data_IF_377294432617
#
_entry.id   IF_377294432617
#
_cell.length_a   1.000
_cell.length_b   1.000
_cell.length_c   1.000
_cell.angle_alpha   90.00
_cell.angle_beta   90.00
_cell.angle_gamma   90.00
#
_symmetry.space_group_name_H-M   'P 1'
#
loop_
_entity.id
_entity.type
_entity.pdbx_description
1 polymer ?
#
# COMPACT_ATOMS: atom_id res chain seq x y z
N UNK A 1 -11.32 -31.33 11.06
CA UNK A 1 -11.55 -30.60 12.02
C UNK A 1 -10.99 -28.90 11.87
N UNK A 2 -9.50 -28.55 11.22
CA UNK A 2 -9.05 -27.48 11.34
C UNK A 2 -10.02 -26.37 10.54
N UNK A 3 -10.96 -26.70 9.46
CA UNK A 3 -11.83 -25.68 8.59
C UNK A 3 -12.80 -24.82 9.52
N UNK A 4 -13.46 -25.25 10.54
CA UNK A 4 -14.34 -25.27 10.92
C UNK A 4 -14.32 -24.48 12.13
N UNK A 5 -12.83 -24.59 12.65
CA UNK A 5 -12.53 -23.41 13.66
C UNK A 5 -11.81 -22.15 13.00
N UNK A 6 -12.06 -22.50 11.88
CA UNK A 6 -11.45 -21.14 11.10
C UNK A 6 -12.49 -20.26 10.41
N UNK A 7 -13.98 -21.02 10.72
CA UNK A 7 -14.80 -20.63 9.48
C UNK A 7 -15.73 -19.38 11.28
N UNK A 8 -15.44 -19.87 12.42
CA UNK A 8 -15.93 -19.36 13.79
C UNK A 8 -14.88 -18.40 13.95
N UNK A 9 -13.68 -17.90 13.50
CA UNK A 9 -12.85 -16.80 13.98
C UNK A 9 -13.05 -15.64 12.29
N UNK A 10 -13.95 -16.00 11.35
CA UNK A 10 -14.99 -15.48 10.25
C UNK A 10 -15.54 -14.53 11.32
N UNK A 11 -16.74 -15.28 11.72
CA UNK A 11 -17.42 -14.24 12.51
C UNK A 11 -17.42 -13.51 13.35
N UNK A 12 -16.05 -13.22 14.03
CA UNK A 12 -15.71 -12.13 14.20
C UNK A 12 -14.78 -11.14 13.72
N UNK A 13 -14.12 -11.24 12.88
CA UNK A 13 -13.38 -11.01 12.04
C UNK A 13 -14.23 -9.40 11.29
N UNK A 14 -15.59 -10.11 10.73
CA UNK A 14 -16.38 -9.65 9.91
C UNK A 14 -16.89 -8.28 10.45
N UNK A 15 -17.63 -8.51 11.55
CA UNK A 15 -18.33 -6.99 12.28
C UNK A 15 -17.45 -6.03 12.83
N UNK A 16 -15.98 -6.95 13.11
CA UNK A 16 -15.08 -5.76 13.77
C UNK A 16 -14.56 -5.24 12.29
N UNK A 17 -14.53 -5.65 10.85
CA UNK A 17 -13.70 -4.97 10.14
C UNK A 17 -15.07 -4.26 9.35
N UNK A 18 -16.42 -4.29 9.64
CA UNK A 18 -17.20 -3.38 9.80
C UNK A 18 -17.07 -2.02 10.57
N UNK A 19 -16.93 -2.44 11.56
CA UNK A 19 -17.16 -1.47 12.83
C UNK A 19 -15.75 -0.60 12.20
N UNK A 20 -14.48 -0.93 11.49
CA UNK A 20 -13.60 0.08 11.00
C UNK A 20 -13.96 1.01 10.43
N UNK A 21 -14.72 0.17 9.65
CA UNK A 21 -14.70 0.65 8.27
C UNK A 21 -16.06 1.84 8.37
N UNK A 22 -16.70 1.64 8.91
CA UNK A 22 -17.54 2.90 9.79
C UNK A 22 -16.67 4.23 10.33
N UNK A 23 -15.68 3.71 10.85
CA UNK A 23 -14.97 4.48 11.58
C UNK A 23 -14.17 5.30 10.67
N UNK A 24 -13.73 5.14 9.26
CA UNK A 24 -12.74 5.76 8.14
C UNK A 24 -13.57 6.14 7.41
N UNK A 25 -14.91 5.60 7.07
CA UNK A 25 -15.71 5.92 6.13
C UNK A 25 -16.67 7.49 6.71
N UNK A 26 -16.44 7.52 8.39
CA UNK A 26 -16.61 8.79 8.73
C UNK A 26 -15.59 9.92 8.79
N UNK A 27 -14.56 9.62 8.81
CA UNK A 27 -13.14 10.58 8.20
C UNK A 27 -13.21 11.13 7.29
N UNK A 28 -13.44 10.13 6.32
CA UNK A 28 -13.60 10.29 4.89
C UNK A 28 -14.14 11.10 4.37
N UNK A 29 -15.75 11.07 5.06
CA UNK A 29 -17.03 11.58 5.05
C UNK A 29 -16.16 13.13 5.29
N UNK A 30 -15.88 13.66 6.25
CA UNK A 30 -15.34 14.43 6.61
C UNK A 30 -14.25 15.23 5.96
N UNK A 31 -13.41 14.80 5.58
CA UNK A 31 -12.40 14.90 4.29
C UNK A 31 -13.19 15.34 2.87
N UNK A 32 -14.02 14.65 2.02
CA UNK A 32 -14.78 14.96 1.33
C UNK A 32 -15.56 16.16 1.51
N UNK A 33 -16.17 16.67 2.65
CA UNK A 33 -16.71 17.65 2.81
C UNK A 33 -15.87 18.80 3.09
N UNK A 34 -14.81 18.39 3.53
CA UNK A 34 -13.56 20.06 3.50
C UNK A 34 -13.21 20.07 2.20
N UNK A 35 -12.65 19.17 1.46
CA UNK A 35 -12.25 19.69 0.10
C UNK A 35 -13.67 20.41 -0.94
N UNK A 36 -14.70 19.66 -0.52
CA UNK A 36 -15.95 20.65 -1.39
C UNK A 36 -16.21 21.96 -1.33
N UNK A 37 -15.42 22.61 -0.12
CA UNK A 37 -15.41 24.13 0.39
C UNK A 37 -14.86 24.95 -0.71
N UNK A 38 -13.55 23.87 -1.23
CA UNK A 38 -13.11 24.82 -2.87
C UNK A 38 -13.51 23.63 -4.33
N UNK A 39 -14.43 24.80 -5.05
CA UNK A 39 -14.66 24.33 -5.92
C UNK A 39 -13.62 23.67 -7.34
N UNK A 40 -12.57 24.01 -7.02
CA UNK A 40 -11.62 23.25 -7.65
C UNK A 40 -10.93 21.94 -7.46
N UNK A 41 -10.69 21.88 -6.06
CA UNK A 41 -10.48 20.60 -5.44
C UNK A 41 -11.76 19.56 -5.57
N UNK A 42 -12.67 20.30 -5.52
CA UNK A 42 -14.14 19.52 -5.61
C UNK A 42 -14.14 18.92 -6.80
N UNK A 43 -13.91 19.28 -8.14
CA UNK A 43 -13.47 18.70 -9.15
C UNK A 43 -12.99 17.80 -9.65
N UNK A 44 -11.59 17.78 -8.29
CA UNK A 44 -10.26 16.71 -8.65
C UNK A 44 -11.36 15.76 -7.94
N UNK A 45 -11.95 15.80 -6.45
CA UNK A 45 -12.20 14.83 -6.22
C UNK A 45 -13.82 14.01 -7.01
N UNK A 46 -14.53 14.77 -7.91
CA UNK A 46 -15.69 14.16 -8.12
C UNK A 46 -15.37 13.28 -9.73
N UNK A 47 -13.62 13.01 -10.10
CA UNK A 47 -13.14 12.11 -10.89
C UNK A 47 -13.60 11.19 -10.61
N UNK A 48 -14.36 10.20 -10.97
CA UNK A 48 -14.39 8.81 -10.90
C UNK A 48 -13.33 7.45 -10.58
N UNK A 49 -11.88 8.37 -11.31
CA UNK A 49 -10.76 7.61 -11.29
C UNK A 49 -10.01 7.80 -10.24
N UNK A 50 -10.38 9.24 -9.86
CA UNK A 50 -9.67 9.97 -8.38
C UNK A 50 -9.85 8.94 -7.22
N UNK A 51 -11.75 9.23 -7.47
CA UNK A 51 -12.61 8.50 -6.16
C UNK A 51 -12.46 6.88 -5.67
N UNK A 52 -12.08 6.22 -6.96
CA UNK A 52 -12.10 4.87 -6.99
C UNK A 52 -10.78 4.57 -6.40
N UNK A 53 -9.55 5.33 -6.64
CA UNK A 53 -7.96 5.09 -5.90
C UNK A 53 -7.98 5.57 -4.81
N UNK A 54 -8.64 6.80 -4.23
CA UNK A 54 -8.84 7.36 -3.07
C UNK A 54 -9.28 6.51 -2.12
N UNK A 55 -10.80 5.44 -2.94
CA UNK A 55 -11.34 4.63 -1.86
C UNK A 55 -10.80 3.03 -1.78
N UNK A 56 -9.94 2.87 -2.87
CA UNK A 56 -8.86 1.52 -2.31
C UNK A 56 -8.08 1.86 -1.48
N UNK A 57 -6.87 2.91 -1.48
CA UNK A 57 -5.51 3.54 -0.58
C UNK A 57 -6.58 3.45 0.72
N UNK A 58 -7.77 4.19 0.87
CA UNK A 58 -8.32 4.49 2.22
C UNK A 58 -8.26 3.16 2.86
N UNK A 59 -9.46 2.55 2.21
CA UNK A 59 -9.76 0.91 2.67
C UNK A 59 -8.85 -0.01 3.17
N UNK A 60 -7.39 -0.41 2.12
CA UNK A 60 -6.57 -1.05 2.36
C UNK A 60 -5.78 -0.47 3.72
N UNK A 61 -5.44 0.87 3.13
CA UNK A 61 -4.01 1.13 4.58
C UNK A 61 -4.93 1.34 5.94
N UNK A 62 -5.61 1.90 5.99
CA UNK A 62 -6.27 2.43 7.10
C UNK A 62 -6.82 0.72 7.63
N UNK A 63 -7.69 -0.38 7.45
CA UNK A 63 -7.39 -1.27 7.69
C UNK A 63 -6.45 -2.24 8.23
N UNK A 64 -5.35 -2.00 7.55
CA UNK A 64 -3.54 -2.98 7.71
C UNK A 64 -3.29 -1.98 8.98
N UNK A 65 -4.11 -0.61 8.81
CA UNK A 65 -2.95 0.03 10.33
C UNK A 65 -3.80 -0.05 11.56
N UNK A 66 -5.47 -0.18 11.16
CA UNK A 66 -6.21 -0.74 12.58
C UNK A 66 -5.53 -2.35 13.08
N UNK A 67 -5.18 -3.34 12.31
CA UNK A 67 -4.52 -4.26 12.49
C UNK A 67 -3.00 -4.15 13.08
N UNK A 68 -2.30 -3.78 12.68
CA UNK A 68 -0.72 -2.95 13.04
C UNK A 68 -1.06 -2.73 14.76
N UNK A 69 -2.38 -1.33 14.60
CA UNK A 69 -2.30 -1.29 16.35
C UNK A 69 -2.88 -2.31 17.30
N UNK A 70 -3.17 -3.47 17.34
CA UNK A 70 -4.26 -4.22 17.59
C UNK A 70 -2.58 -5.58 17.68
N UNK A 71 -1.97 -5.70 16.97
CA UNK A 71 -0.59 -6.21 17.12
C UNK A 71 0.08 -5.83 18.09
N UNK A 72 0.06 -4.64 18.68
CA UNK A 72 1.06 -4.07 19.29
C UNK A 72 -0.13 -4.05 20.68
N UNK A 73 -1.23 -4.72 20.74
CA UNK A 73 -2.07 -4.35 21.91
C UNK A 73 -2.93 -3.26 22.40
N UNK A 74 -2.61 -2.41 21.18
CA UNK A 74 -3.63 -0.95 21.41
C UNK A 74 -4.80 -0.56 20.25
N UNK A 75 -5.56 0.18 20.39
CA UNK A 75 -6.05 0.37 19.56
C UNK A 75 -6.03 2.51 18.64
N UNK A 76 -6.55 2.34 17.89
CA UNK A 76 -5.91 3.42 16.99
C UNK A 76 -6.66 4.68 17.22
N UNK A 77 -6.09 5.41 17.41
CA UNK A 77 -6.96 6.78 17.56
C UNK A 77 -7.12 7.84 16.77
N UNK A 78 -7.78 8.34 17.37
CA UNK A 78 -8.82 9.45 16.26
C UNK A 78 -7.35 10.01 15.29
N UNK A 79 -6.39 10.87 15.88
CA UNK A 79 -5.55 11.73 15.23
C UNK A 79 -4.56 10.89 13.98
N UNK A 80 -4.34 9.32 14.41
CA UNK A 80 -3.74 8.28 13.71
C UNK A 80 -4.79 8.19 12.49
N UNK A 81 -5.91 7.93 12.70
CA UNK A 81 -6.51 7.59 12.04
C UNK A 81 -7.25 8.81 10.61
N UNK A 82 -6.70 9.97 11.25
CA UNK A 82 -7.13 11.36 10.61
C UNK A 82 -6.02 11.17 9.65
N UNK A 83 -4.43 11.18 10.04
CA UNK A 83 -3.03 11.22 9.58
C UNK A 83 -3.31 10.02 8.51
N UNK A 84 -4.13 9.17 8.47
CA UNK A 84 -3.77 8.22 7.53
C UNK A 84 -4.79 8.33 6.16
N UNK A 85 -6.14 8.37 6.82
CA UNK A 85 -7.01 9.04 5.70
C UNK A 85 -6.32 9.77 4.54
N UNK A 86 -6.15 11.00 5.25
CA UNK A 86 -5.38 12.35 4.45
C UNK A 86 -4.32 12.19 3.77
N UNK A 87 -3.38 10.82 4.46
CA UNK A 87 -2.64 10.59 3.51
C UNK A 87 -2.70 9.60 3.03
N UNK A 88 -3.58 8.89 2.47
CA UNK A 88 -4.28 7.85 1.91
C UNK A 88 -4.96 8.87 0.32
N UNK A 89 -5.22 10.14 0.38
CA UNK A 89 -5.83 11.34 0.09
C UNK A 89 -4.76 12.16 -1.03
N UNK A 90 -3.80 11.78 -0.14
CA UNK A 90 -2.25 12.13 -1.23
C UNK A 90 -1.71 11.40 -2.50
N UNK A 91 -1.87 10.29 -1.89
CA UNK A 91 -1.33 9.41 -2.65
C UNK A 91 -2.17 8.88 -4.42
N UNK A 92 -2.74 9.30 -4.48
CA UNK A 92 -3.40 9.03 -6.00
C UNK A 92 -2.90 10.67 -6.66
N UNK A 93 -2.70 12.01 -5.96
CA UNK A 93 -2.43 12.56 -6.39
C UNK A 93 -0.63 13.07 -6.69
N UNK A 94 -0.18 12.32 -5.65
CA UNK A 94 1.56 12.09 -5.70
C UNK A 94 1.94 10.98 -6.95
N UNK A 95 0.78 9.96 -7.28
CA UNK A 95 1.22 9.13 -7.88
C UNK A 95 0.93 9.87 -9.64
N UNK A 96 -0.15 10.85 -9.91
CA UNK A 96 -0.32 11.02 -10.76
C UNK A 96 1.26 12.82 -10.96
N UNK A 97 1.56 12.70 -9.95
CA UNK A 97 3.02 13.58 -10.47
C UNK A 97 3.83 12.94 -10.92
N UNK A 98 4.30 11.94 -10.54
CA UNK A 98 5.18 10.97 -11.45
C UNK A 98 5.23 10.55 -13.30
N UNK A 99 3.53 10.32 -13.36
CA UNK A 99 3.30 9.39 -14.23
C UNK A 99 2.41 10.73 -15.22
N UNK A 100 1.75 11.65 -14.88
CA UNK A 100 1.12 12.95 -15.73
C UNK A 100 1.15 13.84 -15.37
N UNK A 101 1.85 14.78 -15.17
CA UNK A 101 2.56 16.03 -14.73
C UNK A 101 3.70 16.22 -15.22
N UNK A 102 4.50 17.55 -15.79
CA UNK A 102 5.40 18.03 -15.77
C UNK A 102 6.91 18.32 -14.73
N UNK A 103 6.08 17.99 -13.88
CA UNK A 103 6.69 18.34 -12.63
C UNK A 103 8.15 17.58 -12.58
N UNK A 104 9.26 18.75 -12.55
CA UNK A 104 10.88 18.04 -12.31
C UNK A 104 10.81 17.22 -11.12
N UNK A 105 11.65 16.79 -10.90
CA UNK A 105 12.37 15.29 -9.90
C UNK A 105 12.53 16.93 -8.33
N UNK A 106 13.16 17.54 -8.51
CA UNK A 106 13.33 18.42 -7.67
C UNK A 106 11.64 19.72 -7.67
N UNK A 107 10.86 19.72 -8.08
CA UNK A 107 9.80 19.70 -7.64
C UNK A 107 8.64 19.03 -6.76
N UNK A 108 9.03 17.53 -7.69
CA UNK A 108 8.41 16.57 -6.53
C UNK A 108 8.64 16.68 -4.98
N UNK A 109 10.11 16.52 -5.08
CA UNK A 109 10.57 16.60 -3.59
C UNK A 109 10.97 17.72 -2.81
N UNK A 110 10.33 18.73 -3.57
CA UNK A 110 10.16 20.13 -2.63
C UNK A 110 8.70 20.24 -2.23
N UNK A 111 7.48 19.81 -3.07
CA UNK A 111 6.44 19.66 -2.47
C UNK A 111 6.51 18.45 -1.83
N UNK A 112 6.85 17.66 -1.41
CA UNK A 112 6.68 16.14 -0.38
C UNK A 112 7.27 17.01 1.10
N UNK A 113 8.43 18.23 0.52
CA UNK A 113 8.65 19.03 1.68
C UNK A 113 7.90 20.04 2.67
N UNK A 114 6.88 20.03 1.97
CA UNK A 114 5.56 21.28 2.25
C UNK A 114 5.25 20.93 3.49
N UNK A 115 4.68 21.93 4.31
CA UNK A 115 3.85 22.79 3.83
C UNK A 115 5.29 24.24 4.21
N UNK A 116 6.47 24.38 4.29
CA UNK A 116 6.81 25.16 4.52
C UNK A 116 8.28 25.79 3.12
N UNK A 117 7.65 26.99 2.68
CA UNK A 117 8.48 27.38 1.14
C UNK A 117 8.02 26.86 -0.22
N UNK A 118 6.87 25.67 -0.14
CA UNK A 118 6.59 25.92 -1.49
C UNK A 118 5.08 26.66 -2.14
N UNK A 119 5.52 27.33 -2.96
CA UNK A 119 3.69 28.28 -3.61
C UNK A 119 3.41 27.24 -4.58
N UNK A 120 2.34 27.36 -4.35
CA UNK A 120 1.35 26.17 -5.20
C UNK A 120 0.93 27.05 -6.86
N UNK A 121 1.40 26.52 -7.48
CA UNK A 121 1.19 26.75 -9.14
C UNK A 121 -0.04 26.05 -9.57
N UNK A 122 -0.83 24.96 -9.13
CA UNK A 122 -2.20 24.54 -9.52
C UNK A 122 -3.00 23.88 -8.29
N UNK A 123 -4.19 23.60 -8.29
CA UNK A 123 -5.25 23.62 -7.72
C UNK A 123 -4.67 22.42 -7.25
N UNK A 124 -3.91 21.01 -7.63
CA UNK A 124 -3.61 19.85 -7.22
C UNK A 124 -2.39 19.71 -6.38
N UNK A 125 -1.57 20.43 -6.79
CA UNK A 125 -0.38 21.24 -5.68
C UNK A 125 -0.88 21.82 -4.12
N UNK A 126 -2.11 22.37 -4.56
CA UNK A 126 -2.84 23.31 -3.06
C UNK A 126 -3.46 21.91 -2.39
N UNK A 127 -4.33 21.04 -3.34
CA UNK A 127 -4.84 20.51 -2.45
C UNK A 127 -3.51 19.22 -1.88
N UNK A 128 -2.90 19.03 -2.19
CA UNK A 128 -1.74 18.09 -1.96
C UNK A 128 -1.13 18.92 -0.75
N UNK A 129 -0.73 20.25 -0.71
CA UNK A 129 0.17 20.69 0.38
C UNK A 129 -1.25 20.70 1.61
N UNK A 130 -2.27 20.97 1.24
CA UNK A 130 -3.45 21.34 2.29
C UNK A 130 -3.38 19.82 3.30
N UNK A 131 -3.52 18.37 2.30
CA UNK A 131 -3.67 17.38 2.98
C UNK A 131 -2.65 17.14 3.80
N UNK A 132 -1.25 17.15 3.41
CA UNK A 132 -0.21 16.77 3.74
C UNK A 132 -0.12 17.89 4.79
N UNK A 133 -0.06 18.71 4.96
CA UNK A 133 -0.46 19.35 6.67
C UNK A 133 -1.39 18.90 7.42
N UNK A 134 -2.27 18.79 6.75
CA UNK A 134 -3.14 17.91 7.60
C UNK A 134 -2.45 16.52 8.79
N UNK A 135 -1.69 15.80 7.54
CA UNK A 135 -0.70 14.12 8.00
C UNK A 135 -0.09 15.10 9.05
N UNK A 136 1.02 16.16 8.67
CA UNK A 136 2.19 16.33 9.69
C UNK A 136 1.64 16.56 11.38
N UNK A 137 0.37 17.89 11.03
CA UNK A 137 -0.37 18.56 12.13
C UNK A 137 -0.73 17.11 13.39
N UNK A 138 -1.42 15.47 12.64
CA UNK A 138 -2.02 14.64 13.28
C UNK A 138 -0.54 13.38 13.59
N UNK A 139 0.72 14.11 13.16
CA UNK A 139 1.77 12.59 13.67
C UNK A 139 2.38 12.37 14.83
N UNK A 140 2.49 11.72 15.09
CA UNK A 140 3.64 11.10 16.30
C UNK A 140 4.95 11.50 16.17
N UNK A 141 5.49 11.86 15.34
CA UNK A 141 6.51 11.62 14.73
C UNK A 141 6.87 12.16 13.58
N UNK A 142 7.11 13.33 12.89
CA UNK A 142 7.42 13.84 11.61
C UNK A 142 8.68 13.40 10.82
N UNK A 143 9.72 13.36 11.59
CA UNK A 143 10.69 13.48 10.86
C UNK A 143 11.23 11.75 10.81
N UNK A 144 10.20 10.21 11.71
CA UNK A 144 10.35 9.03 11.25
C UNK A 144 9.31 9.01 9.76
N UNK A 145 8.46 10.36 9.63
CA UNK A 145 7.08 9.99 8.85
C UNK A 145 8.15 10.33 7.13
N UNK A 146 8.98 12.19 7.59
CA UNK A 146 9.74 12.61 6.16
C UNK A 146 10.63 11.26 5.66
N UNK A 147 11.78 11.13 7.01
CA UNK A 147 12.38 9.83 6.07
C UNK A 147 12.05 8.93 5.36
N UNK A 148 11.51 8.16 5.83
CA UNK A 148 10.02 7.25 5.32
C UNK A 148 9.58 7.50 3.62
N UNK A 149 9.52 8.59 3.98
CA UNK A 149 8.31 9.69 2.28
C UNK A 149 9.68 9.93 1.56
N UNK A 150 10.60 10.28 2.34
CA UNK A 150 11.88 10.34 0.97
C UNK A 150 12.59 8.93 0.23
N UNK A 151 12.74 8.25 1.37
CA UNK A 151 12.94 6.96 1.16
C UNK A 151 11.74 6.21 -0.10
N UNK A 152 10.61 6.59 0.33
CA UNK A 152 9.37 6.30 -0.86
C UNK A 152 9.98 6.73 -1.99
N UNK A 153 10.09 8.16 -2.47
CA UNK A 153 10.51 8.78 -3.13
C UNK A 153 11.80 8.84 -4.37
N UNK A 154 12.99 8.20 -3.61
CA UNK A 154 14.14 7.17 -4.47
C UNK A 154 13.17 6.12 -4.55
N UNK A 155 12.44 4.74 -3.92
CA UNK A 155 12.00 3.91 -4.53
C UNK A 155 11.28 4.49 -5.78
N UNK A 156 10.54 5.52 -5.82
CA UNK A 156 9.18 5.67 -7.22
C UNK A 156 10.46 6.41 -8.22
N UNK A 157 11.23 7.30 -8.24
CA UNK A 157 12.29 7.44 -8.92
C UNK A 157 12.88 6.38 -9.58
N UNK A 158 13.32 5.42 -8.95
CA UNK A 158 14.55 4.38 -9.12
C UNK A 158 13.42 3.07 -9.94
N UNK A 159 11.73 3.23 -9.84
CA UNK A 159 10.74 2.39 -10.20
C UNK A 159 10.30 2.80 -12.04
N UNK A 160 10.91 4.10 -12.23
CA UNK A 160 11.13 4.17 -13.80
C UNK A 160 11.95 3.49 -14.54
N UNK A 161 13.26 2.76 -13.94
CA UNK A 161 13.82 2.15 -14.72
C UNK A 161 13.11 0.54 -15.13
N UNK A 162 11.97 0.46 -14.81
CA UNK A 162 11.20 -0.80 -14.82
C UNK A 162 10.63 -1.24 -16.65
N UNK A 163 10.90 0.41 -16.96
CA UNK A 163 10.59 0.29 -18.62
C UNK A 163 11.80 -0.53 -19.24
N UNK A 164 12.71 -0.67 -18.87
CA UNK A 164 13.99 -1.13 -19.21
C UNK A 164 13.81 -2.77 -19.95
N UNK A 165 13.39 -3.72 -20.68
CA UNK A 165 13.33 -4.81 -20.40
C UNK A 165 14.45 -5.84 -20.48
N UNK A 166 15.72 -4.99 -20.12
CA UNK A 166 17.06 -5.85 -20.25
C UNK A 166 17.40 -5.87 -18.47
N UNK A 167 16.30 -5.61 -17.62
CA UNK A 167 16.52 -5.54 -16.03
C UNK A 167 16.67 -6.69 -15.74
N UNK A 168 17.69 -7.45 -15.12
CA UNK A 168 17.38 -8.99 -14.38
C UNK A 168 15.98 -9.00 -13.88
N UNK A 169 15.86 -10.15 -13.14
CA UNK A 169 14.67 -10.51 -12.03
C UNK A 169 15.32 -9.92 -10.68
N UNK A 170 16.38 -10.28 -10.44
CA UNK A 170 16.79 -9.45 -9.22
C UNK A 170 16.81 -8.49 -9.14
N UNK A 171 16.95 -7.00 -10.00
CA UNK A 171 17.17 -6.12 -9.92
C UNK A 171 15.44 -5.49 -10.04
N UNK A 172 14.41 -6.15 -10.79
CA UNK A 172 12.97 -5.98 -10.88
C UNK A 172 12.96 -6.06 -9.55
N UNK A 173 13.09 -7.00 -8.79
CA UNK A 173 12.66 -7.52 -7.90
C UNK A 173 13.27 -6.86 -6.39
N UNK A 174 14.40 -6.80 -6.54
CA UNK A 174 15.16 -5.21 -5.67
C UNK A 174 14.11 -3.71 -5.53
N UNK A 175 13.64 -3.29 -7.15
CA UNK A 175 13.18 -2.23 -6.90
C UNK A 175 12.04 -2.24 -6.76
N UNK A 176 11.11 -2.96 -7.04
CA UNK A 176 10.03 -3.27 -6.19
C UNK A 176 9.80 -3.64 -5.07
N UNK A 177 10.50 -4.63 -4.42
CA UNK A 177 10.50 -4.70 -2.78
C UNK A 177 10.99 -3.37 -2.33
N UNK A 178 12.05 -2.16 -2.60
CA UNK A 178 12.08 -1.11 -2.24
C UNK A 178 10.75 -0.12 -1.79
N UNK A 179 10.05 0.34 -2.94
CA UNK A 179 9.21 0.69 -3.48
C UNK A 179 7.83 0.14 -2.42
N UNK A 180 7.82 -0.95 -2.42
CA UNK A 180 6.38 -1.06 -1.35
C UNK A 180 6.95 -1.28 -0.09
N UNK A 181 8.25 -1.89 0.19
CA UNK A 181 8.22 -1.80 1.59
C UNK A 181 8.89 -0.33 2.64
N UNK A 182 9.26 0.32 1.54
CA UNK A 182 9.23 2.16 2.41
C UNK A 182 8.19 2.15 2.25
N UNK A 183 7.18 1.88 1.58
CA UNK A 183 5.42 2.62 1.57
C UNK A 183 4.82 1.99 2.99
N UNK A 184 5.22 0.80 3.71
CA UNK A 184 4.60 0.22 4.36
C UNK A 184 5.33 0.96 5.75
N UNK A 185 6.50 1.27 5.34
CA UNK A 185 7.07 1.64 6.79
C UNK A 185 6.57 3.52 6.98
N UNK A 186 6.70 4.26 5.81
CA UNK A 186 5.80 5.13 5.84
C UNK A 186 4.46 5.21 6.32
N UNK A 187 3.81 3.90 6.34
CA UNK A 187 2.43 4.31 6.90
C UNK A 187 2.42 3.74 8.35
N UNK A 188 3.67 2.92 8.73
CA UNK A 188 3.51 2.26 9.84
C UNK A 188 4.58 3.81 11.17
N UNK A 189 4.84 4.76 10.15
CA UNK A 189 5.30 5.79 10.83
C UNK A 189 4.62 6.87 11.28
N UNK A 190 2.92 6.84 11.09
CA UNK A 190 1.47 7.19 11.46
C UNK A 190 1.43 7.09 12.69
N UNK A 191 2.13 5.66 13.04
CA UNK A 191 1.38 5.37 14.58
C UNK A 191 2.18 5.30 15.65
N UNK A 192 1.76 5.46 16.60
CA UNK A 192 2.08 6.54 17.85
C UNK A 192 2.80 5.07 18.45
N UNK A 193 2.90 3.61 18.39
CA UNK A 193 3.48 2.83 19.25
C UNK A 193 4.85 2.80 18.37
N UNK A 194 5.74 2.64 19.37
CA UNK A 194 7.10 2.31 19.21
C UNK A 194 7.53 1.52 18.06
N UNK A 195 8.41 1.12 16.99
CA UNK A 195 8.47 -0.10 16.34
C UNK A 195 9.88 -0.87 17.33
N UNK A 196 9.35 -1.61 17.90
CA UNK A 196 10.39 -3.22 18.80
C UNK A 196 11.45 -3.81 17.30
N UNK A 197 12.06 -4.51 18.59
CA UNK A 197 13.03 -5.18 17.21
C UNK A 197 12.68 -6.19 16.54
N UNK A 198 13.30 -6.12 15.01
CA UNK A 198 12.80 -6.85 13.89
C UNK A 198 11.85 -6.65 13.40
N UNK A 199 10.54 -5.46 13.81
CA UNK A 199 9.23 -4.87 13.04
C UNK A 199 9.42 -4.02 12.07
N UNK A 200 10.88 -3.22 11.56
CA UNK A 200 10.89 -2.57 10.41
C UNK A 200 10.75 -3.63 9.48
N UNK A 201 11.99 -4.67 9.40
CA UNK A 201 12.26 -6.04 8.99
C UNK A 201 10.71 -6.73 8.40
N UNK A 202 9.99 -7.26 9.32
CA UNK A 202 8.56 -7.22 9.38
C UNK A 202 7.51 -6.65 7.96
N UNK A 203 7.43 -5.25 8.29
CA UNK A 203 6.93 -4.60 7.40
C UNK A 203 7.47 -4.16 6.57
N UNK A 204 9.29 -3.98 5.99
CA UNK A 204 9.44 -4.23 4.65
C UNK A 204 8.82 -5.36 4.03
N UNK A 205 8.75 -6.31 4.57
CA UNK A 205 8.48 -7.59 4.05
C UNK A 205 6.92 -7.42 3.63
N UNK A 206 6.00 -7.11 4.61
CA UNK A 206 4.80 -6.76 4.64
C UNK A 206 5.03 -6.02 3.46
N UNK A 207 5.12 -5.07 2.87
CA UNK A 207 5.48 -4.04 1.93
C UNK A 207 6.01 -4.62 0.49
N UNK A 208 6.88 -5.26 0.34
CA UNK A 208 7.35 -6.22 -0.80
C UNK A 208 6.10 -7.03 -1.22
N UNK A 209 5.46 -7.85 -0.05
CA UNK A 209 4.50 -8.64 -0.46
C UNK A 209 3.03 -7.81 -1.01
N UNK A 210 3.03 -6.51 -0.51
CA UNK A 210 2.21 -5.81 -1.03
C UNK A 210 2.41 -5.52 -2.32
N UNK A 211 3.64 -5.06 -2.77
CA UNK A 211 3.92 -4.87 -4.45
C UNK A 211 3.76 -6.01 -5.24
N UNK A 212 4.13 -7.13 -4.84
CA UNK A 212 3.93 -8.55 -5.60
C UNK A 212 2.22 -8.62 -5.93
N UNK A 213 1.37 -8.35 -4.90
CA UNK A 213 0.26 -8.19 -5.15
C UNK A 213 -0.27 -7.28 -6.09
N UNK A 214 0.11 -5.83 -5.73
CA UNK A 214 0.17 -5.07 -7.01
C UNK A 214 -0.07 -5.11 -8.37
N UNK A 215 1.54 -6.18 -8.54
CA UNK A 215 1.87 -5.97 -10.12
C UNK A 215 0.68 -7.67 -10.58
N UNK A 216 0.45 -8.38 -9.45
CA UNK A 216 -0.33 -9.72 -9.71
C UNK A 216 -1.76 -9.04 -10.01
N UNK A 217 -2.38 -8.13 -10.05
CA UNK A 217 -3.29 -7.42 -10.03
C UNK A 217 -3.61 -6.68 -11.12
N UNK A 218 -2.37 -5.99 -11.55
CA UNK A 218 -2.23 -4.99 -12.97
C UNK A 218 -1.49 -6.14 -14.12
N UNK A 219 -1.38 -6.88 -13.75
CA UNK A 219 -0.31 -7.90 -15.02
C UNK A 219 -0.75 -7.61 -16.45
N UNK A 220 -1.97 -7.85 -16.55
CA UNK A 220 -2.87 -7.12 -17.96
C UNK A 220 -2.23 -5.72 -18.33
N UNK A 221 -2.06 -4.77 -17.55
CA UNK A 221 -2.08 -3.45 -17.71
C UNK A 221 -0.38 -3.43 -18.08
N UNK A 222 0.49 -3.41 -17.42
CA UNK A 222 1.40 -4.04 -16.89
C UNK A 222 2.69 -4.30 -18.19
N UNK A 223 1.61 -5.58 -18.95
CA UNK A 223 2.15 -5.93 -20.46
C UNK A 223 1.64 -5.18 -21.58
N UNK A 224 0.65 -4.42 -21.15
CA UNK A 224 0.07 -3.48 -22.54
C UNK A 224 1.40 -2.15 -22.31
N UNK A 225 1.67 -1.92 -21.39
CA UNK A 225 2.33 -0.68 -21.05
C UNK A 225 4.11 -1.27 -21.01
N UNK A 226 4.35 -2.42 -21.51
CA UNK A 226 5.92 -2.89 -21.39
C UNK A 226 6.67 -2.56 -20.26
N UNK A 227 6.06 -2.49 -19.06
CA UNK A 227 6.84 -2.53 -17.51
C UNK A 227 7.15 -3.80 -16.88
N UNK A 228 8.37 -3.63 -16.86
CA UNK A 228 8.93 -4.88 -16.00
C UNK A 228 8.74 -5.21 -14.98
N UNK A 229 7.71 -5.64 -14.60
CA UNK A 229 7.39 -6.03 -12.89
C UNK A 229 7.93 -7.71 -12.70
N UNK A 230 7.74 -7.60 -11.06
CA UNK A 230 8.16 -9.23 -10.93
C UNK A 230 7.59 -10.35 -11.16
N UNK A 231 6.25 -10.13 -11.88
CA UNK A 231 4.99 -11.10 -12.53
C UNK A 231 5.03 -11.03 -14.23
N UNK A 232 5.37 -10.21 -14.50
CA UNK A 232 5.68 -10.01 -15.64
C UNK A 232 7.17 -11.12 -16.20
N UNK A 233 7.49 -10.87 -15.73
CA UNK A 233 9.03 -12.00 -16.46
C UNK A 233 8.28 -13.46 -15.77
N UNK A 234 8.26 -14.44 -16.59
CA UNK A 234 7.46 -15.50 -16.29
C UNK A 234 7.91 -16.51 -18.18
N UNK A 235 8.65 -15.66 -19.15
CA UNK A 235 8.69 -16.43 -20.57
C UNK A 235 7.30 -18.02 -20.44
N UNK A 236 6.08 -17.14 -20.80
CA UNK A 236 4.68 -18.49 -20.77
C UNK A 236 4.77 -19.09 -20.13
N UNK A 237 5.95 -19.09 -18.49
CA UNK A 237 5.33 -20.25 -17.70
C UNK A 237 5.05 -19.71 -16.43
N UNK A 238 4.16 -19.26 -15.47
CA UNK A 238 3.70 -18.37 -14.30
C UNK A 238 4.11 -19.44 -13.54
N UNK A 239 4.37 -20.70 -13.38
CA UNK A 239 4.62 -21.18 -12.06
C UNK A 239 6.18 -21.00 -11.11
N UNK A 240 6.95 -20.14 -11.92
CA UNK A 240 8.09 -19.68 -10.73
C UNK A 240 7.78 -18.34 -10.26
N UNK A 241 6.76 -17.80 -10.91
CA UNK A 241 5.83 -16.67 -10.72
C UNK A 241 5.27 -16.71 -9.31
N UNK A 242 4.01 -17.70 -9.64
CA UNK A 242 3.50 -17.99 -8.18
C UNK A 242 4.00 -18.79 -7.14
N UNK A 243 5.33 -19.61 -7.43
CA UNK A 243 5.97 -20.37 -6.36
C UNK A 243 7.01 -19.24 -5.61
N UNK A 244 7.30 -18.07 -5.88
CA UNK A 244 7.75 -17.31 -5.36
C UNK A 244 7.40 -16.10 -4.70
N UNK A 245 6.34 -15.82 -5.06
CA UNK A 245 4.73 -14.94 -4.22
C UNK A 245 4.96 -16.08 -3.22
N UNK A 246 4.27 -17.40 -3.19
CA UNK A 246 3.91 -18.44 -2.08
C UNK A 246 4.82 -18.06 -0.91
N UNK A 247 6.49 -18.22 -1.13
CA UNK A 247 7.76 -17.85 -0.41
C UNK A 247 7.75 -16.58 0.22
N UNK A 248 7.55 -15.62 -0.18
CA UNK A 248 7.57 -14.32 0.07
C UNK A 248 6.14 -14.23 1.29
N UNK A 249 5.34 -14.73 1.13
CA UNK A 249 4.02 -14.64 1.64
C UNK A 249 4.18 -15.59 3.00
N UNK A 250 5.01 -16.73 3.02
CA UNK A 250 5.79 -17.58 4.35
C UNK A 250 6.70 -16.41 4.91
N UNK A 251 7.90 -16.03 4.16
CA UNK A 251 8.73 -15.27 4.95
C UNK A 251 7.51 -14.11 5.64
N UNK A 252 7.05 -13.68 5.62
CA UNK A 252 6.29 -12.40 5.90
C UNK A 252 5.74 -13.39 6.81
N UNK A 253 4.64 -14.38 6.88
CA UNK A 253 4.16 -15.16 8.28
C UNK A 253 5.08 -15.19 9.11
N UNK A 254 6.04 -15.94 8.59
CA UNK A 254 7.65 -16.13 9.62
C UNK A 254 7.90 -14.86 10.22
N UNK A 255 8.69 -13.56 9.34
CA UNK A 255 8.74 -12.38 10.31
C UNK A 255 7.88 -11.64 11.04
N UNK A 256 6.35 -11.90 11.15
CA UNK A 256 5.16 -11.24 12.33
C UNK A 256 5.76 -11.84 13.22
N UNK A 257 5.71 -13.71 12.69
CA UNK A 257 5.18 -14.61 14.32
C UNK A 257 6.80 -14.59 14.99
N UNK A 258 7.93 -14.10 14.85
CA UNK A 258 9.19 -13.89 14.84
C UNK A 258 8.99 -13.19 16.62
N UNK A 259 8.20 -11.91 16.25
CA UNK A 259 8.03 -10.55 16.78
C UNK A 259 7.77 -10.84 18.21
N UNK A 260 8.10 -9.86 19.54
CA UNK A 260 7.97 -10.29 20.34
C UNK A 260 6.57 -9.65 21.05
N UNK A 261 5.86 -9.36 20.32
CA UNK A 261 4.25 -9.10 20.66
C UNK A 261 3.60 -10.78 21.15
N UNK A 262 2.70 -10.47 21.49
CA UNK A 262 1.74 -12.00 22.48
C UNK A 262 1.07 -12.28 21.26
N UNK A 263 1.15 -13.83 21.19
CA UNK A 263 0.79 -14.73 20.45
C UNK A 263 -0.90 -14.30 20.01
N UNK A 264 -1.38 -14.05 20.70
CA UNK A 264 -2.89 -14.21 20.11
C UNK A 264 -2.86 -12.72 19.73
N UNK A 265 -2.14 -11.66 19.59
CA UNK A 265 -1.58 -10.42 18.45
C UNK A 265 -1.41 -10.90 17.48
N UNK A 266 -0.34 -11.87 17.37
CA UNK A 266 0.12 -12.09 16.08
C UNK A 266 -0.75 -13.28 15.18
N UNK A 267 -1.14 -14.19 16.11
CA UNK A 267 -2.25 -15.22 15.53
C UNK A 267 -3.19 -14.71 14.80
N UNK A 268 -3.83 -13.23 15.36
CA UNK A 268 -4.92 -12.27 14.41
C UNK A 268 -4.32 -11.55 13.78
N UNK A 269 -3.36 -10.72 14.04
CA UNK A 269 -2.96 -9.83 12.94
C UNK A 269 -2.79 -10.44 11.57
N UNK A 270 -1.77 -11.80 11.59
CA UNK A 270 -1.96 -12.74 10.55
C UNK A 270 -2.84 -13.19 9.85
N UNK A 271 -4.16 -13.25 10.75
CA UNK A 271 -5.42 -13.78 10.04
C UNK A 271 -6.09 -12.65 9.48
N UNK A 272 -5.63 -11.94 9.85
CA UNK A 272 -6.82 -10.08 9.14
C UNK A 272 -5.93 -9.65 7.70
N UNK A 273 -4.03 -10.03 8.15
CA UNK A 273 -3.43 -10.35 6.65
C UNK A 273 -3.50 -11.13 6.11
N UNK A 274 -4.15 -12.18 5.88
CA UNK A 274 -4.15 -13.40 5.05
C UNK A 274 -5.89 -12.53 4.28
N UNK A 275 -6.43 -12.30 4.66
CA UNK A 275 -7.70 -11.62 4.21
C UNK A 275 -7.25 -11.09 2.49
N UNK A 276 -5.95 -9.92 3.12
CA UNK A 276 -5.53 -9.47 1.56
C UNK A 276 -4.53 -10.66 0.68
N UNK A 277 -3.78 -11.07 1.65
CA UNK A 277 -2.99 -11.92 0.27
C UNK A 277 -3.18 -13.00 -0.04
N UNK A 278 -4.43 -13.63 0.20
CA UNK A 278 -5.49 -14.94 -0.48
C UNK A 278 -5.75 -14.12 -1.61
N UNK A 279 -6.28 -13.07 -1.85
CA UNK A 279 -6.60 -12.24 -3.32
C UNK A 279 -5.35 -12.61 -4.41
N UNK A 280 -4.06 -12.72 -4.01
CA UNK A 280 -2.93 -13.25 -5.15
C UNK A 280 -3.13 -14.07 -4.90
N UNK A 281 -3.07 -14.99 -3.90
CA UNK A 281 -3.03 -16.62 -4.40
C UNK A 281 -4.41 -16.95 -5.05
N UNK A 282 -5.23 -16.58 -4.93
CA UNK A 282 -6.81 -16.72 -5.98
C UNK A 282 -6.05 -16.03 -7.63
N UNK A 283 -5.44 -14.99 -7.70
CA UNK A 283 -5.24 -14.57 -8.33
C UNK A 283 -4.12 -15.87 -9.41
N UNK A 284 -2.97 -16.08 -8.87
CA UNK A 284 -1.74 -16.49 -9.26
C UNK A 284 -2.46 -18.31 -9.75
N UNK A 285 -3.22 -18.97 -9.00
CA UNK A 285 -4.04 -19.87 -9.12
C UNK A 285 -4.79 -20.19 -10.44
N UNK A 286 -5.18 -18.66 -10.70
CA UNK A 286 -6.11 -18.63 -12.27
C UNK A 286 -5.61 -18.28 -13.12
N UNK A 287 -4.08 -17.88 -13.14
CA UNK A 287 -3.22 -17.64 -14.20
C UNK A 287 -2.66 -19.32 -14.33
N UNK A 288 -2.16 -19.76 -13.15
CA UNK A 288 -2.18 -21.35 -13.29
C UNK A 288 -3.37 -22.54 -14.31
N UNK A 289 -4.50 -21.90 -13.80
CA UNK A 289 -5.16 -22.66 -14.74
C UNK A 289 -5.46 -22.17 -16.64
N UNK A 290 -5.30 -20.91 -16.55
CA UNK A 290 -5.40 -20.48 -17.89
C UNK A 290 -4.21 -21.14 -18.81
N UNK A 291 -2.77 -21.35 -17.97
CA UNK A 291 -2.03 -21.76 -18.68
C UNK A 291 -2.11 -23.15 -18.96
N UNK A 292 -2.93 -23.74 -17.68
CA UNK A 292 -3.17 -25.27 -18.37
C UNK A 292 -4.40 -25.57 -19.22
N UNK A 293 -4.55 -24.99 -19.30
CA UNK A 293 -6.33 -24.68 -20.58
C UNK A 293 -5.17 -24.43 -21.89
N UNK A 294 -4.24 -23.72 -21.99
CA UNK A 294 -3.74 -23.44 -23.41
C UNK A 294 -2.40 -24.01 -23.71
N UNK A 295 -2.30 -25.52 -23.13
CA UNK A 295 -1.70 -26.07 -23.37
C UNK A 295 -0.08 -25.76 -22.53
N UNK A 296 -0.37 -25.47 -21.34
CA UNK A 296 1.05 -25.27 -20.38
C UNK A 296 1.88 -23.84 -21.25
N UNK A 297 1.01 -22.76 -21.53
CA UNK A 297 1.70 -21.86 -22.51
C UNK A 297 0.93 -20.49 -21.57
N UNK A 298 1.21 -19.68 -20.71
CA UNK A 298 -0.04 -18.85 -20.59
C UNK A 298 0.66 -17.48 -21.42
N UNK A 299 -0.40 -17.67 -22.03
CA UNK A 299 -0.57 -16.43 -23.33
C UNK A 299 -1.83 -15.48 -22.78
N UNK A 300 -1.55 -13.86 -22.42
CA UNK A 300 -2.61 -13.06 -22.05
C UNK A 300 -2.20 -11.87 -22.75
#
# INVERSE_FOLDING_TARGET
>A
MRPLSNFFHYLFILPRVKFRLNRINKVLKNLKREVNKNSEWALIFSSKSFDLRLTQYVQVHSLLDFSLCELAGRKMSNDELKACVYFCACLPLYDDFFDKSDLSEKEIKDLMSAPHGFEPESAVQELFIYLLRVVYQNLPNSDLFGRYFEQLYYGQEESKKLINPDLSREEVEKIAFQKGGYSALLFRSILKHPLIEGEEKALYQLGAVGQVLDDLFDLFDDLEEGINTIVTKFNHDFTPVYVQYLKEVEKLKSSFQKLSYTQKNKDKFIRELMLMVNGGTLCGQHYLKLQAKNGGVLDI
#
